data_IF_047560016671
#
_entry.id   IF_047560016671
#
_cell.length_a   1.000
_cell.length_b   1.000
_cell.length_c   1.000
_cell.angle_alpha   90.00
_cell.angle_beta   90.00
_cell.angle_gamma   90.00
#
_symmetry.space_group_name_H-M   'P 1'
#
loop_
_entity.id
_entity.type
_entity.pdbx_description
1 polymer ?
#
# COMPACT_ATOMS: atom_id res chain seq x y z
N UNK A 1 -14.79 -42.52 0.54
CA UNK A 1 -13.16 -43.11 1.01
C UNK A 1 -12.14 -42.10 -0.08
N UNK A 2 -11.15 -41.19 0.71
CA UNK A 2 -10.32 -40.23 -0.41
C UNK A 2 -8.88 -41.20 -0.50
N UNK A 3 -8.77 -41.73 -1.76
CA UNK A 3 -7.16 -42.31 -1.60
C UNK A 3 -6.13 -41.44 -0.87
N UNK A 4 -5.61 -42.14 0.48
CA UNK A 4 -4.49 -41.77 1.11
C UNK A 4 -2.97 -42.31 -0.12
N UNK A 5 -2.82 -41.12 -0.64
CA UNK A 5 -1.47 -41.42 -1.12
C UNK A 5 -1.21 -41.08 -2.64
N UNK A 6 -1.88 -39.87 -3.28
CA UNK A 6 -2.07 -39.47 -4.65
C UNK A 6 -1.29 -37.97 -4.55
N UNK A 7 -0.51 -38.11 -4.64
CA UNK A 7 0.07 -35.93 -4.93
C UNK A 7 -1.23 -35.04 -5.48
N UNK A 8 -1.70 -34.36 -4.89
CA UNK A 8 -2.34 -33.18 -5.97
C UNK A 8 -1.63 -32.22 -6.88
N UNK A 9 -1.54 -32.71 -7.84
CA UNK A 9 -0.89 -31.88 -8.95
C UNK A 9 -1.37 -30.80 -9.56
N UNK A 10 -2.18 -29.67 -8.67
CA UNK A 10 -2.70 -28.82 -8.91
C UNK A 10 -1.56 -27.91 -8.39
N UNK A 11 -1.38 -26.80 -9.22
CA UNK A 11 -0.69 -25.56 -8.53
C UNK A 11 -2.02 -25.38 -7.96
N UNK A 12 -0.88 -24.85 -5.98
CA UNK A 12 -1.90 -24.63 -5.19
C UNK A 12 -2.76 -23.39 -5.55
N UNK A 13 -3.49 -23.06 -4.99
CA UNK A 13 -4.36 -21.24 -5.47
C UNK A 13 -3.02 -20.40 -5.20
N UNK A 14 -2.31 -20.92 -3.98
CA UNK A 14 -0.85 -19.59 -3.58
C UNK A 14 -0.25 -19.89 -4.61
N UNK A 15 0.61 -20.97 -5.11
CA UNK A 15 1.31 -21.17 -6.35
C UNK A 15 0.62 -20.30 -7.79
N UNK A 16 -0.54 -20.01 -8.27
CA UNK A 16 -1.24 -19.41 -9.01
C UNK A 16 -1.29 -17.65 -8.77
N UNK A 17 -1.55 -17.41 -7.74
CA UNK A 17 -1.26 -16.24 -6.80
C UNK A 17 0.04 -15.65 -7.33
N UNK A 18 1.07 -16.32 -6.18
CA UNK A 18 2.42 -16.00 -7.12
C UNK A 18 2.78 -16.06 -8.28
N UNK A 19 2.28 -16.91 -9.09
CA UNK A 19 2.25 -16.63 -10.46
C UNK A 19 1.97 -15.61 -11.50
N UNK A 20 0.99 -14.81 -10.72
CA UNK A 20 -0.03 -13.37 -11.48
C UNK A 20 0.72 -12.24 -10.63
N UNK A 21 0.99 -12.42 -9.14
CA UNK A 21 1.53 -11.11 -8.26
C UNK A 21 3.22 -10.82 -9.00
N UNK A 22 4.30 -12.05 -9.32
CA UNK A 22 5.17 -11.27 -9.72
C UNK A 22 5.63 -10.69 -10.61
N UNK A 23 4.52 -10.23 -11.41
CA UNK A 23 4.38 -9.36 -12.53
C UNK A 23 3.87 -8.23 -12.69
N UNK A 24 3.11 -7.66 -11.36
CA UNK A 24 3.02 -6.89 -10.90
C UNK A 24 3.98 -5.85 -9.88
N UNK A 25 4.86 -5.96 -9.99
CA UNK A 25 6.12 -5.26 -9.55
C UNK A 25 5.49 -3.97 -8.01
N UNK A 26 5.05 -5.12 -7.40
CA UNK A 26 4.86 -4.40 -6.42
C UNK A 26 5.69 -4.20 -5.17
N UNK A 27 5.40 -2.51 -4.63
CA UNK A 27 6.12 -2.17 -4.09
C UNK A 27 6.36 -2.73 -2.73
N UNK A 28 7.93 -2.63 -1.90
CA UNK A 28 8.16 -3.67 -1.16
C UNK A 28 7.25 -3.62 0.52
N UNK A 29 6.94 -1.87 0.42
CA UNK A 29 5.87 -1.68 1.76
C UNK A 29 4.54 -1.96 1.55
N UNK A 30 3.83 -2.57 0.57
CA UNK A 30 2.64 -2.86 0.57
C UNK A 30 2.58 -4.10 0.45
N UNK A 31 3.29 -5.35 0.06
CA UNK A 31 3.77 -6.50 0.37
C UNK A 31 4.07 -6.01 2.22
N UNK A 32 4.66 -5.20 2.63
CA UNK A 32 4.80 -5.56 4.74
C UNK A 32 3.44 -5.13 4.81
N UNK A 33 2.54 -4.05 4.57
CA UNK A 33 1.39 -4.08 5.17
C UNK A 33 0.44 -4.79 5.28
N UNK A 34 0.32 -5.94 3.82
CA UNK A 34 -0.41 -7.00 3.89
C UNK A 34 -0.04 -8.16 4.50
N UNK A 35 1.02 -8.23 4.51
CA UNK A 35 1.95 -9.04 5.72
C UNK A 35 1.60 -9.03 6.91
N UNK A 36 1.28 -7.81 7.19
CA UNK A 36 0.75 -7.44 8.77
C UNK A 36 -0.35 -7.47 9.06
N UNK A 37 -1.13 -7.23 7.99
CA UNK A 37 -2.93 -7.32 8.17
C UNK A 37 -3.36 -9.08 8.39
N UNK A 38 -2.68 -9.69 7.52
CA UNK A 38 -2.77 -11.06 7.66
C UNK A 38 -1.87 -11.80 8.56
N UNK A 39 -1.31 -11.27 9.31
CA UNK A 39 -0.39 -11.98 10.59
C UNK A 39 0.57 -13.14 9.27
N UNK A 40 0.94 -12.51 8.78
CA UNK A 40 2.09 -13.70 7.34
C UNK A 40 3.84 -12.66 7.73
N UNK A 41 4.77 -14.18 7.83
CA UNK A 41 5.90 -13.72 7.17
C UNK A 41 5.73 -12.97 6.50
N UNK A 42 6.89 -12.69 6.15
CA UNK A 42 7.93 -11.82 4.91
C UNK A 42 9.24 -11.83 5.29
N UNK A 43 10.00 -12.51 4.14
CA UNK A 43 11.02 -12.44 4.06
C UNK A 43 11.59 -10.97 3.23
N UNK A 44 12.72 -10.38 4.55
CA UNK A 44 13.05 -9.23 4.44
C UNK A 44 13.46 -8.53 3.20
N UNK A 45 14.18 -9.73 2.20
CA UNK A 45 15.56 -9.16 1.14
C UNK A 45 15.16 -10.48 0.13
N UNK A 46 15.08 -10.05 -0.62
CA UNK A 46 15.09 -11.70 -1.89
C UNK A 46 14.34 -10.88 -3.11
N UNK A 47 14.07 -11.62 -4.09
CA UNK A 47 13.24 -11.48 -5.69
C UNK A 47 12.33 -11.60 -5.16
N UNK A 48 10.70 -11.02 -5.67
CA UNK A 48 9.82 -10.79 -5.26
C UNK A 48 9.07 -12.00 -5.66
N UNK A 49 9.45 -13.31 -6.45
CA UNK A 49 9.13 -14.27 -6.20
C UNK A 49 9.05 -15.40 -4.86
N UNK A 50 10.93 -15.18 -4.14
CA UNK A 50 11.02 -15.71 -2.87
C UNK A 50 10.15 -14.86 -1.25
N UNK A 51 9.87 -13.67 -1.84
CA UNK A 51 9.00 -12.92 -0.75
C UNK A 51 7.57 -13.37 -1.04
N UNK A 52 7.11 -13.51 -2.17
CA UNK A 52 5.33 -13.57 -2.33
C UNK A 52 6.02 -14.93 -1.73
N UNK A 53 6.72 -16.41 -2.03
CA UNK A 53 6.59 -17.60 -1.50
C UNK A 53 6.29 -17.56 0.00
N UNK A 54 7.29 -16.57 1.00
CA UNK A 54 7.15 -16.72 2.35
C UNK A 54 5.74 -16.14 2.73
N UNK A 55 4.98 -15.52 2.36
CA UNK A 55 3.89 -15.38 2.81
C UNK A 55 2.57 -16.13 2.91
N UNK A 56 1.34 -15.99 3.35
CA UNK A 56 0.58 -17.20 3.95
C UNK A 56 -0.49 -16.80 3.05
N UNK A 57 -1.53 -17.51 2.83
CA UNK A 57 -2.59 -17.87 1.44
C UNK A 57 -3.12 -16.67 2.09
N UNK A 58 -3.63 -15.89 2.98
CA UNK A 58 -4.65 -15.54 3.51
C UNK A 58 -3.90 -13.47 2.86
N UNK A 59 -2.62 -13.77 2.61
CA UNK A 59 -1.85 -12.08 2.05
C UNK A 59 -1.88 -12.74 1.18
N UNK A 60 -1.65 -13.93 0.50
CA UNK A 60 -1.19 -13.63 -1.13
C UNK A 60 -3.10 -14.09 -2.05
N UNK A 61 -4.05 -14.21 -1.49
CA UNK A 61 -5.28 -14.07 -1.44
C UNK A 61 -5.43 -12.45 -1.36
N UNK A 62 -5.31 -12.09 -0.76
CA UNK A 62 -5.15 -10.49 0.02
C UNK A 62 -4.43 -9.54 -1.40
N UNK A 63 -3.77 -9.81 -1.67
CA UNK A 63 -2.82 -9.55 -3.07
C UNK A 63 -3.41 -9.92 -3.71
N UNK A 64 -3.88 -11.00 -4.40
CA UNK A 64 -4.20 -11.76 -5.91
C UNK A 64 -5.57 -10.19 -5.97
N UNK A 65 -6.76 -10.28 -4.73
CA UNK A 65 -7.73 -9.45 -4.66
C UNK A 65 -7.45 -8.13 -5.17
N UNK A 66 -6.88 -7.68 -4.35
CA UNK A 66 -6.42 -6.36 -4.44
C UNK A 66 -6.11 -5.88 -5.89
N UNK A 67 -4.95 -6.19 -6.16
CA UNK A 67 -4.09 -6.04 -7.53
C UNK A 67 -4.44 -6.35 -8.52
N UNK A 68 -4.88 -7.98 -8.53
CA UNK A 68 -5.34 -8.55 -9.50
C UNK A 68 -6.52 -8.17 -10.67
N UNK A 69 -7.63 -8.98 -9.07
CA UNK A 69 -8.90 -8.88 -9.45
C UNK A 69 -9.57 -7.39 -9.48
N UNK A 70 -9.00 -6.64 -8.49
CA UNK A 70 -9.00 -5.26 -8.63
C UNK A 70 -10.52 -5.18 -7.95
N UNK A 71 -10.48 -5.81 -6.62
CA UNK A 71 -11.87 -5.92 -5.76
C UNK A 71 -11.91 -4.77 -4.90
N UNK A 72 -13.13 -4.43 -4.36
CA UNK A 72 -13.27 -3.57 -3.35
C UNK A 72 -14.11 -3.87 -2.07
N UNK A 73 -13.55 -3.36 -1.07
CA UNK A 73 -14.22 -4.00 0.06
C UNK A 73 -15.15 -3.08 0.76
N UNK A 74 -15.77 -3.10 1.74
CA UNK A 74 -16.41 -2.38 2.51
C UNK A 74 -15.83 -1.32 2.79
N UNK A 75 -14.47 -1.61 3.57
CA UNK A 75 -13.64 -1.11 4.39
C UNK A 75 -13.44 0.13 3.21
N UNK A 76 -12.71 0.46 2.76
CA UNK A 76 -12.03 0.78 1.33
C UNK A 76 -10.38 1.35 1.83
N UNK A 77 -10.18 -0.17 1.98
CA UNK A 77 -8.44 -0.62 2.48
C UNK A 77 -7.83 -0.62 1.11
N UNK A 78 -8.65 -1.80 0.39
CA UNK A 78 -8.22 -2.48 -1.37
C UNK A 78 -8.22 -1.04 -2.31
N UNK A 79 -9.22 0.21 -2.45
CA UNK A 79 -8.68 1.23 -3.21
C UNK A 79 -7.55 2.23 -2.45
N UNK A 80 -6.98 1.68 -1.12
CA UNK A 80 -6.21 1.95 0.09
C UNK A 80 -4.58 1.87 -0.78
N UNK A 81 -4.48 0.56 -0.87
CA UNK A 81 -3.54 -0.06 -1.18
C UNK A 81 -2.71 0.50 -2.63
N UNK A 82 -4.18 -0.04 -3.40
CA UNK A 82 -3.74 0.85 -4.96
C UNK A 82 -3.57 2.25 -4.78
N UNK A 83 -3.66 2.87 -4.12
CA UNK A 83 -4.00 4.40 -4.10
C UNK A 83 -2.14 4.72 -3.63
N UNK A 84 -1.48 3.72 -2.31
CA UNK A 84 -0.17 3.52 -2.41
C UNK A 84 0.69 3.42 -3.45
N UNK A 85 0.55 2.08 -3.58
CA UNK A 85 1.07 1.61 -5.19
C UNK A 85 1.69 2.83 -6.42
N UNK A 86 0.14 3.15 -6.79
CA UNK A 86 0.20 4.47 -7.02
C UNK A 86 1.04 5.39 -7.05
N UNK A 87 1.21 6.02 -5.96
CA UNK A 87 2.14 7.00 -5.32
C UNK A 87 3.45 6.49 -5.57
N UNK A 88 3.08 5.42 -5.09
CA UNK A 88 4.80 4.82 -4.91
C UNK A 88 5.53 4.90 -6.38
N UNK A 89 4.66 4.54 -7.32
CA UNK A 89 5.13 4.32 -9.13
C UNK A 89 5.74 5.74 -9.60
N UNK A 90 4.76 7.11 -9.22
CA UNK A 90 5.30 7.85 -9.44
C UNK A 90 6.34 8.93 -8.87
N UNK A 91 6.49 8.14 -7.70
CA UNK A 91 7.82 8.95 -6.76
C UNK A 91 9.11 7.86 -6.75
N UNK A 92 9.66 7.38 -7.77
CA UNK A 92 10.88 6.56 -8.07
C UNK A 92 12.26 6.97 -6.83
N UNK A 93 12.83 6.07 -6.20
CA UNK A 93 13.49 6.10 -5.07
C UNK A 93 13.35 7.44 -3.78
N UNK A 94 11.92 7.67 -3.63
CA UNK A 94 11.59 8.25 -2.51
C UNK A 94 11.49 7.51 -1.40
N UNK A 95 11.51 8.02 -0.47
CA UNK A 95 11.12 7.48 0.93
C UNK A 95 9.41 7.69 0.55
N UNK A 96 8.45 6.16 0.57
CA UNK A 96 7.54 6.48 1.18
C UNK A 96 6.98 5.99 2.58
N UNK A 97 6.19 7.27 3.31
CA UNK A 97 5.59 7.16 4.69
C UNK A 97 4.29 7.06 4.55
N UNK A 98 3.59 5.89 5.32
CA UNK A 98 2.03 5.88 5.60
C UNK A 98 1.88 6.04 6.80
N UNK A 99 0.74 6.78 7.02
CA UNK A 99 0.31 7.18 8.52
C UNK A 99 1.05 7.89 8.85
N UNK A 100 1.93 8.79 8.35
CA UNK A 100 2.92 9.48 9.11
C UNK A 100 2.18 10.83 9.70
N UNK A 101 2.65 11.44 10.66
CA UNK A 101 2.12 12.76 11.26
C UNK A 101 3.19 13.97 11.23
N UNK A 102 2.80 15.04 10.41
CA UNK A 102 4.07 16.11 9.86
C UNK A 102 3.28 17.14 10.34
N UNK A 103 4.34 18.01 11.67
CA UNK A 103 3.89 18.99 12.22
C UNK A 103 3.91 20.09 11.00
N UNK A 104 3.15 21.09 10.63
CA UNK A 104 2.31 22.13 10.06
C UNK A 104 2.94 23.27 11.16
N UNK A 105 3.50 24.63 10.16
CA UNK A 105 4.14 25.60 10.65
C UNK A 105 2.83 26.56 11.35
N UNK A 106 1.85 25.97 11.74
CA UNK A 106 0.73 26.53 12.84
C UNK A 106 0.68 26.05 14.05
N UNK A 107 1.95 24.91 14.28
CA UNK A 107 2.03 23.67 15.37
C UNK A 107 0.98 22.85 15.71
N UNK A 108 0.30 23.23 14.37
CA UNK A 108 -0.80 21.27 14.31
C UNK A 108 -0.01 20.23 13.79
N UNK A 109 -0.34 19.22 14.20
CA UNK A 109 0.11 17.98 13.37
C UNK A 109 -1.07 17.35 13.08
N UNK A 110 -0.61 17.21 11.56
CA UNK A 110 -1.22 16.77 10.49
C UNK A 110 -1.45 14.79 9.93
N UNK A 111 -2.28 14.13 10.50
CA UNK A 111 -1.88 12.93 9.83
C UNK A 111 -2.40 12.77 8.30
N UNK A 112 -1.32 12.54 7.52
CA UNK A 112 -0.68 12.04 6.31
C UNK A 112 -0.96 10.62 6.02
N UNK A 113 -2.17 10.28 5.16
CA UNK A 113 -1.92 8.74 4.81
C UNK A 113 -1.20 8.15 4.31
N UNK A 114 -0.55 8.85 2.77
CA UNK A 114 0.59 8.63 2.53
C UNK A 114 1.77 9.97 2.23
N UNK A 115 2.68 10.16 2.48
CA UNK A 115 4.15 10.75 2.89
C UNK A 115 4.86 10.57 1.39
N UNK A 116 5.78 11.13 0.80
CA UNK A 116 6.41 11.28 0.20
C UNK A 116 8.11 12.14 0.19
N UNK A 117 8.67 11.65 0.69
CA UNK A 117 10.10 12.00 1.17
C UNK A 117 11.22 11.67 0.22
N UNK A 118 12.29 12.88 0.46
CA UNK A 118 13.18 12.60 -0.42
C UNK A 118 14.13 13.87 0.00
N UNK A 119 15.36 12.72 0.37
CA UNK A 119 16.53 13.68 1.10
C UNK A 119 16.28 14.61 2.17
N UNK A 120 15.51 13.76 3.15
CA UNK A 120 14.94 14.33 4.74
C UNK A 120 14.06 15.17 4.64
N UNK A 121 13.25 15.89 3.49
CA UNK A 121 12.47 16.37 2.93
C UNK A 121 11.25 16.06 2.73
N UNK A 122 9.72 16.63 2.88
CA UNK A 122 8.42 15.95 2.38
C UNK A 122 8.78 16.57 0.98
N UNK A 123 7.78 16.10 -0.07
CA UNK A 123 8.12 16.40 -1.03
C UNK A 123 6.27 15.96 -1.90
N UNK A 124 5.84 15.35 -1.11
CA UNK A 124 4.72 15.46 -1.48
C UNK A 124 4.09 14.78 -0.59
N UNK A 125 2.55 14.89 -0.67
CA UNK A 125 1.79 14.28 0.98
C UNK A 125 0.16 13.88 0.07
N UNK A 126 -0.33 12.93 0.13
CA UNK A 126 -1.31 12.29 -0.65
C UNK A 126 -2.67 11.70 0.27
N UNK A 127 -3.76 11.78 -0.48
CA UNK A 127 -5.41 11.94 0.49
C UNK A 127 -5.79 11.05 -0.97
N UNK A 128 -6.43 9.70 -0.34
CA UNK A 128 -7.52 9.22 -1.11
C UNK A 128 -9.17 9.26 -0.07
N UNK A 129 -10.27 9.64 -1.06
CA UNK A 129 -11.31 8.91 -0.32
C UNK A 129 -11.20 7.37 -0.28
N UNK A 130 -10.81 6.59 0.45
CA UNK A 130 -11.01 4.88 0.56
C UNK A 130 -12.46 5.14 0.14
N UNK A 131 -13.59 5.24 0.89
CA UNK A 131 -14.79 5.42 0.47
C UNK A 131 -15.30 6.87 -0.09
N UNK A 132 -16.62 6.46 -0.47
CA UNK A 132 -17.76 7.35 -0.91
C UNK A 132 -17.28 7.76 -2.32
N UNK A 133 -18.45 9.18 -2.71
CA UNK A 133 -18.30 9.33 -3.63
C UNK A 133 -17.51 10.70 -3.83
N UNK A 134 -17.77 11.29 -5.09
CA UNK A 134 -16.51 12.50 -6.14
C UNK A 134 -15.81 13.44 -4.65
N UNK A 135 -14.82 14.01 -4.76
CA UNK A 135 -14.00 14.62 -4.69
C UNK A 135 -14.65 16.09 -4.54
N UNK A 136 -14.98 16.73 -3.50
CA UNK A 136 -15.40 17.91 -3.56
C UNK A 136 -14.78 18.79 -3.41
N UNK A 137 -15.62 20.74 -3.60
CA UNK A 137 -14.59 21.44 -3.02
C UNK A 137 -14.25 21.81 -2.44
N UNK A 138 -14.80 21.40 -0.92
CA UNK A 138 -14.82 21.34 0.35
C UNK A 138 -13.21 20.60 1.24
N UNK A 139 -12.96 19.48 0.10
CA UNK A 139 -12.27 18.36 0.56
C UNK A 139 -10.95 19.06 -0.65
N UNK A 140 -10.62 19.75 -1.29
CA UNK A 140 -9.63 20.13 -1.82
C UNK A 140 -9.42 21.36 -0.81
N UNK A 141 -10.10 22.23 -0.67
CA UNK A 141 -9.42 23.37 0.10
C UNK A 141 -9.11 23.32 1.37
N UNK A 142 -9.98 22.06 2.05
CA UNK A 142 -9.25 21.30 2.94
C UNK A 142 -7.53 20.43 2.96
N UNK A 143 -7.38 20.11 2.00
CA UNK A 143 -6.16 19.62 1.62
C UNK A 143 -5.16 20.73 1.36
N UNK A 144 -5.37 21.48 0.66
CA UNK A 144 -4.78 22.53 0.27
C UNK A 144 -4.16 23.24 1.54
N UNK A 145 -5.08 23.34 2.62
CA UNK A 145 -4.48 24.48 3.52
C UNK A 145 -3.93 23.52 4.44
N UNK A 146 -3.61 22.37 4.44
CA UNK A 146 -2.83 21.13 4.50
C UNK A 146 -2.20 21.12 4.44
N UNK A 147 -1.69 21.25 3.08
CA UNK A 147 -0.55 21.03 1.86
C UNK A 147 0.78 22.41 2.48
N UNK A 148 -0.03 23.72 2.24
CA UNK A 148 0.74 24.90 2.66
C UNK A 148 1.29 24.90 4.08
N UNK A 149 0.68 24.48 4.85
CA UNK A 149 1.21 24.48 6.66
C UNK A 149 1.86 23.86 6.80
N UNK A 150 2.01 22.16 5.86
CA UNK A 150 3.27 21.19 6.18
C UNK A 150 4.33 21.71 5.08
N UNK A 151 4.18 22.40 3.87
CA UNK A 151 5.18 22.92 2.92
C UNK A 151 6.06 24.51 3.70
N UNK A 152 4.87 25.23 4.72
CA UNK A 152 5.74 25.73 5.58
C UNK A 152 6.39 25.93 7.01
N UNK A 153 6.12 24.55 7.14
CA UNK A 153 6.37 23.57 8.54
C UNK A 153 8.24 23.55 8.27
N UNK A 154 8.44 22.92 9.19
CA UNK A 154 10.22 22.78 9.39
C UNK A 154 10.95 21.57 8.56
N UNK A 155 9.98 20.86 8.40
CA UNK A 155 10.17 19.47 7.07
C UNK A 155 9.87 19.55 5.34
N UNK A 156 8.97 21.07 5.50
CA UNK A 156 8.17 20.79 4.23
C UNK A 156 9.22 21.74 3.14
N UNK A 157 8.75 21.26 1.77
CA UNK A 157 9.95 22.51 0.90
C UNK A 157 8.36 22.38 -0.33
#
# INVERSE_FOLDING_TARGET
MIKKGFPHFGISQSGAFIADLKNYNLPDFILTLVAKECDSDLLERGRIDDRLTSMNDASLELLHRVFVDCDEDEAGMYGQFRFYSYVSSMYHKSEILINDTIPGKSGKNHKIPIAVKMNGMYIAIGYNKARGGSVTKKDVNKYYLIAIDVKNGEHGT
#
